data_IF_164249671903
#
_entry.id   IF_164249671903
#
_cell.length_a   1.000
_cell.length_b   1.000
_cell.length_c   1.000
_cell.angle_alpha   90.00
_cell.angle_beta   90.00
_cell.angle_gamma   90.00
#
_symmetry.space_group_name_H-M   'P 1'
#
loop_
_entity.id
_entity.type
_entity.pdbx_description
1 polymer ?
#
# COMPACT_ATOMS: atom_id res chain seq x y z
N UNK A 1 -8.22 40.68 -13.38
CA UNK A 1 -7.35 39.86 -12.29
C UNK A 1 -7.36 38.36 -11.74
N UNK A 2 -5.48 38.42 -12.39
CA UNK A 2 -5.48 36.78 -12.39
C UNK A 2 -6.56 35.62 -11.63
N UNK A 3 -6.68 34.65 -11.70
CA UNK A 3 -7.08 33.88 -10.93
C UNK A 3 -6.39 33.32 -9.19
N UNK A 4 -7.24 33.65 -8.36
CA UNK A 4 -6.82 33.65 -7.04
C UNK A 4 -7.04 32.00 -6.36
N UNK A 5 -6.54 31.06 -6.83
CA UNK A 5 -6.66 29.38 -6.41
C UNK A 5 -5.99 28.83 -6.58
N UNK A 6 -4.89 29.35 -6.39
CA UNK A 6 -3.19 28.32 -6.51
C UNK A 6 -3.78 27.01 -5.46
N UNK A 7 -4.50 26.78 -4.60
CA UNK A 7 -5.37 25.32 -4.02
C UNK A 7 -6.47 25.30 -4.30
N UNK A 8 -6.91 24.36 -5.06
CA UNK A 8 -8.64 24.20 -5.22
C UNK A 8 -9.56 23.77 -4.04
N UNK A 9 -10.27 24.66 -3.42
CA UNK A 9 -11.07 24.35 -2.46
C UNK A 9 -11.21 22.40 -2.28
N UNK A 10 -11.36 21.51 -3.23
CA UNK A 10 -11.55 20.29 -2.90
C UNK A 10 -9.85 20.24 -2.24
N UNK A 11 -8.86 20.34 -2.80
CA UNK A 11 -7.62 19.91 -2.28
C UNK A 11 -7.52 20.20 -0.97
N UNK A 12 -7.93 21.52 -0.26
CA UNK A 12 -7.87 21.60 0.73
C UNK A 12 -9.00 21.35 1.43
N UNK A 13 -10.36 20.46 1.24
CA UNK A 13 -10.82 19.61 2.13
C UNK A 13 -10.60 18.35 2.10
N UNK A 14 -9.25 17.74 0.91
CA UNK A 14 -9.07 16.23 1.56
C UNK A 14 -8.09 16.46 2.57
N UNK A 15 -6.97 17.62 2.15
CA UNK A 15 -6.14 17.66 3.74
C UNK A 15 -7.04 17.79 4.34
N UNK A 16 -8.08 18.75 5.12
CA UNK A 16 -8.79 18.59 6.43
C UNK A 16 -9.05 17.23 6.85
N UNK A 17 -9.67 16.73 5.98
CA UNK A 17 -10.07 15.62 6.22
C UNK A 17 -9.19 13.88 6.85
N UNK A 18 -8.04 14.11 6.30
CA UNK A 18 -6.60 13.72 6.28
C UNK A 18 -6.14 13.79 7.79
N UNK A 19 -6.40 14.83 8.17
CA UNK A 19 -5.84 15.38 9.07
C UNK A 19 -7.12 15.13 10.23
N UNK A 20 -8.27 15.21 10.10
CA UNK A 20 -9.13 14.72 11.10
C UNK A 20 -8.54 13.04 11.41
N UNK A 21 -8.74 12.56 10.15
CA UNK A 21 -8.66 10.98 10.39
C UNK A 21 -6.86 10.63 11.29
N UNK A 22 -6.02 11.80 10.66
CA UNK A 22 -4.72 11.36 11.60
C UNK A 22 -4.81 12.03 13.44
N UNK A 23 -5.64 12.69 13.79
CA UNK A 23 -6.41 12.97 15.05
C UNK A 23 -7.29 12.36 16.14
N UNK A 24 -7.66 10.81 14.95
CA UNK A 24 -8.73 9.55 14.83
C UNK A 24 -10.07 10.45 15.83
N UNK A 25 -10.58 11.52 14.94
CA UNK A 25 -11.76 11.72 14.58
C UNK A 25 -12.15 11.73 13.24
N UNK A 26 -11.56 10.90 12.45
CA UNK A 26 -12.25 10.61 10.90
C UNK A 26 -13.20 9.59 11.37
N UNK A 27 -13.60 9.25 10.05
CA UNK A 27 -15.00 8.24 10.06
C UNK A 27 -14.71 6.87 10.47
N UNK A 28 -15.46 6.21 11.01
CA UNK A 28 -15.06 4.79 11.56
C UNK A 28 -14.38 3.56 10.07
N UNK A 29 -13.07 3.34 10.79
CA UNK A 29 -12.44 2.33 9.45
C UNK A 29 -11.82 3.33 8.64
N UNK A 30 -11.88 4.71 8.74
CA UNK A 30 -11.21 5.82 8.05
C UNK A 30 -9.31 5.71 8.79
N UNK A 31 -8.59 4.80 7.42
CA UNK A 31 -6.85 4.75 8.00
C UNK A 31 -6.14 6.38 7.96
N UNK A 32 -5.66 6.45 9.52
CA UNK A 32 -4.58 7.34 9.54
C UNK A 32 -3.80 7.18 7.84
N UNK A 33 -2.84 8.34 8.07
CA UNK A 33 -2.18 8.46 7.01
C UNK A 33 -0.80 7.46 6.98
N UNK A 34 -0.31 7.39 8.42
CA UNK A 34 0.48 6.31 8.79
C UNK A 34 0.39 5.19 8.87
N UNK A 35 -0.98 4.50 8.87
CA UNK A 35 -1.85 3.19 8.51
C UNK A 35 -1.90 2.89 7.09
N UNK A 36 -2.04 3.83 6.30
CA UNK A 36 -2.07 3.79 5.16
C UNK A 36 -0.82 3.17 4.50
N UNK A 37 0.11 3.79 5.07
CA UNK A 37 1.88 3.65 4.53
C UNK A 37 1.91 2.16 4.58
N UNK A 38 2.02 2.23 6.23
CA UNK A 38 2.18 0.74 7.07
C UNK A 38 1.66 -0.51 5.76
N UNK A 39 0.38 -0.57 5.76
CA UNK A 39 -0.51 -0.87 4.50
C UNK A 39 0.40 -1.21 3.27
N UNK A 40 0.66 -0.52 2.96
CA UNK A 40 1.46 -0.56 1.08
C UNK A 40 2.50 -0.65 1.26
N UNK A 41 3.10 -0.70 2.58
CA UNK A 41 4.76 -1.34 2.72
C UNK A 41 4.62 -2.97 3.09
N UNK A 42 3.24 -3.03 3.84
CA UNK A 42 3.20 -4.74 4.21
C UNK A 42 2.53 -5.49 2.88
N UNK A 43 1.51 -4.78 1.73
CA UNK A 43 1.09 -5.33 0.84
C UNK A 43 2.19 -5.56 -0.01
N UNK A 44 3.51 -4.66 -0.18
CA UNK A 44 4.89 -4.60 -0.85
C UNK A 44 5.73 -5.80 -0.51
N UNK A 45 5.75 -5.72 0.55
CA UNK A 45 6.37 -6.86 1.28
C UNK A 45 6.18 -8.45 0.79
N UNK A 46 4.32 -8.70 1.46
CA UNK A 46 4.03 -9.74 0.65
C UNK A 46 3.80 -10.59 -0.54
N UNK A 47 3.81 -9.22 -1.33
CA UNK A 47 3.89 -9.45 -3.13
C UNK A 47 5.25 -10.19 -3.27
N UNK A 48 6.56 -9.33 -2.54
CA UNK A 48 7.56 -9.94 -2.72
C UNK A 48 7.92 -11.25 -2.27
N UNK A 49 7.66 -11.86 -1.20
CA UNK A 49 7.85 -13.03 -0.59
C UNK A 49 6.80 -14.17 -1.37
N UNK A 50 5.87 -13.85 -1.89
CA UNK A 50 4.65 -14.39 -2.22
C UNK A 50 5.87 -15.08 -3.49
N UNK A 51 6.37 -13.85 -4.43
CA UNK A 51 7.17 -14.67 -6.00
C UNK A 51 8.14 -15.10 -5.41
N UNK A 52 9.03 -14.61 -4.22
CA UNK A 52 10.39 -15.92 -3.94
C UNK A 52 9.90 -17.23 -3.73
N UNK A 53 8.59 -17.19 -2.96
CA UNK A 53 8.19 -18.56 -2.90
C UNK A 53 7.97 -19.37 -3.59
N UNK A 54 7.54 -18.64 -4.80
CA UNK A 54 7.24 -19.28 -6.35
C UNK A 54 8.30 -19.21 -6.88
N UNK A 55 9.13 -18.64 -6.81
CA UNK A 55 10.53 -18.75 -7.68
C UNK A 55 11.49 -19.94 -6.86
N UNK A 56 11.08 -20.60 -5.22
CA UNK A 56 11.74 -21.78 -4.67
C UNK A 56 10.97 -23.02 -5.27
N UNK A 57 10.04 -22.97 -5.05
CA UNK A 57 8.94 -24.61 -5.33
C UNK A 57 9.27 -24.59 -6.76
N UNK A 58 9.55 -23.60 -8.21
CA UNK A 58 9.60 -24.35 -8.92
C UNK A 58 11.40 -24.57 -9.09
N UNK A 59 12.16 -24.02 -8.82
CA UNK A 59 13.81 -24.84 -8.82
C UNK A 59 13.45 -26.40 -8.12
N UNK A 60 12.82 -25.55 -6.66
CA UNK A 60 12.73 -27.64 -5.96
C UNK A 60 12.02 -28.78 -7.21
N UNK A 61 10.62 -27.98 -7.85
CA UNK A 61 9.98 -29.31 -8.91
C UNK A 61 11.02 -29.53 -9.89
N UNK A 62 11.87 -28.68 -10.25
CA UNK A 62 12.80 -28.73 -11.25
C UNK A 62 13.73 -30.12 -11.27
N UNK A 63 14.29 -29.58 -9.60
CA UNK A 63 15.16 -30.58 -9.14
C UNK A 63 14.79 -32.09 -9.43
N UNK A 64 13.87 -32.31 -8.14
CA UNK A 64 13.09 -33.56 -7.95
C UNK A 64 12.86 -34.15 -9.22
N UNK A 65 12.09 -33.18 -10.22
CA UNK A 65 11.50 -33.91 -11.81
C UNK A 65 13.80 -34.60 -12.15
N UNK A 66 14.69 -33.83 -12.55
CA UNK A 66 15.78 -34.32 -12.48
C UNK A 66 16.65 -35.36 -11.71
N UNK A 67 16.33 -35.74 -10.65
CA UNK A 67 16.63 -36.45 -9.53
C UNK A 67 15.67 -37.90 -9.60
N UNK A 68 14.62 -37.96 -10.12
CA UNK A 68 14.03 -38.81 -10.81
C UNK A 68 14.21 -39.70 -12.17
N UNK A 69 15.51 -38.69 -12.84
CA UNK A 69 15.73 -39.90 -14.08
C UNK A 69 17.12 -40.52 -14.30
#
# INVERSE_FOLDING_TARGET
MPGNSEISSESLRGWYRRAEADRGEGESGELTSAEREELKRLRKECAEQQQTIEILKNATAFFVRENDR
#
